data_IF_503080605665
#
_entry.id   IF_503080605665
#
_cell.length_a   1.000
_cell.length_b   1.000
_cell.length_c   1.000
_cell.angle_alpha   90.00
_cell.angle_beta   90.00
_cell.angle_gamma   90.00
#
_symmetry.space_group_name_H-M   'P 1'
#
loop_
_entity.id
_entity.type
_entity.pdbx_description
1 polymer ?
#
# COMPACT_ATOMS: atom_id res chain seq x y z
N UNK A 1 -11.74 20.80 -32.10
CA UNK A 1 -10.58 19.85 -32.07
C UNK A 1 -11.02 18.12 -31.55
N UNK A 2 -10.67 17.04 -31.95
CA UNK A 2 -11.11 15.88 -31.83
C UNK A 2 -9.78 15.48 -30.78
N UNK A 3 -10.80 15.62 -29.31
CA UNK A 3 -10.37 15.17 -28.18
C UNK A 3 -9.64 13.74 -28.31
N UNK A 4 -8.57 12.88 -28.94
CA UNK A 4 -8.22 11.79 -28.11
C UNK A 4 -7.37 11.36 -27.02
N UNK A 5 -8.50 11.03 -26.25
CA UNK A 5 -8.06 9.97 -25.17
C UNK A 5 -6.81 9.02 -25.23
N UNK A 6 -5.57 9.54 -25.06
CA UNK A 6 -4.81 8.16 -24.86
C UNK A 6 -5.80 7.12 -24.26
N UNK A 7 -5.98 5.61 -24.73
CA UNK A 7 -6.32 4.12 -24.30
C UNK A 7 -5.67 3.79 -23.26
N UNK A 8 -4.13 4.33 -23.06
CA UNK A 8 -3.31 3.54 -22.47
C UNK A 8 -2.93 4.10 -20.96
N UNK A 9 -3.96 5.02 -20.28
CA UNK A 9 -4.15 4.81 -19.23
C UNK A 9 -4.73 4.01 -18.46
N UNK A 10 -4.58 3.44 -17.59
CA UNK A 10 -5.32 2.68 -16.23
C UNK A 10 -5.87 3.49 -15.25
N UNK A 11 -6.74 4.24 -15.45
CA UNK A 11 -7.60 4.77 -14.47
C UNK A 11 -7.68 4.10 -13.24
N UNK A 12 -6.62 4.22 -12.22
CA UNK A 12 -7.00 3.36 -10.84
C UNK A 12 -7.99 4.64 -10.02
N UNK A 13 -8.78 4.50 -9.91
CA UNK A 13 -9.81 5.33 -8.69
C UNK A 13 -8.92 5.35 -7.63
N UNK A 14 -8.45 6.84 -7.32
CA UNK A 14 -7.92 6.86 -5.58
C UNK A 14 -9.07 7.85 -5.06
N UNK A 15 -9.07 7.24 -3.50
CA UNK A 15 -9.57 7.94 -2.18
C UNK A 15 -8.90 9.71 -2.01
N UNK A 16 -9.86 10.50 -2.36
CA UNK A 16 -9.19 12.07 -2.59
C UNK A 16 -8.13 12.44 -3.34
N UNK A 17 -8.10 11.42 -4.58
CA UNK A 17 -7.03 11.50 -5.52
C UNK A 17 -5.71 11.43 -5.09
N UNK A 18 -5.30 10.55 -4.08
CA UNK A 18 -4.07 10.62 -3.05
C UNK A 18 -3.87 8.64 -3.13
N UNK A 19 -4.71 8.34 -2.32
CA UNK A 19 -4.78 6.87 -1.72
C UNK A 19 -5.56 6.25 -2.62
N UNK A 20 -4.75 4.56 -2.91
CA UNK A 20 -5.64 3.57 -3.81
C UNK A 20 -6.80 3.26 -2.80
N UNK A 21 -7.50 2.20 -3.08
CA UNK A 21 -8.80 1.78 -2.43
C UNK A 21 -8.02 1.13 -1.61
N UNK A 22 -7.49 -0.48 -1.93
CA UNK A 22 -6.62 -1.31 -1.81
C UNK A 22 -5.89 -1.19 -0.44
N UNK A 23 -5.06 -0.12 -0.88
CA UNK A 23 -4.10 0.69 0.60
C UNK A 23 -5.04 0.96 1.83
N UNK A 24 -5.99 1.85 1.53
CA UNK A 24 -7.39 2.41 2.50
C UNK A 24 -8.09 1.24 2.92
N UNK A 25 -7.88 0.40 2.35
CA UNK A 25 -8.83 -0.97 2.94
C UNK A 25 -7.51 -1.44 4.15
N UNK A 26 -6.34 -2.01 3.77
CA UNK A 26 -5.39 -1.99 4.65
C UNK A 26 -5.07 -1.14 5.58
N UNK A 27 -5.26 0.15 5.37
CA UNK A 27 -5.33 0.75 6.73
C UNK A 27 -6.51 0.74 7.47
N UNK A 28 -7.19 0.26 7.23
CA UNK A 28 -8.52 0.31 8.17
C UNK A 28 -8.24 -1.04 8.87
N UNK A 29 -8.31 -2.47 8.78
CA UNK A 29 -8.13 -3.36 9.00
C UNK A 29 -6.20 -3.17 9.97
N UNK A 30 -5.47 -2.45 9.70
CA UNK A 30 -4.40 -2.23 10.46
C UNK A 30 -4.87 -1.55 11.51
N UNK A 31 -5.83 -0.22 11.47
CA UNK A 31 -5.84 0.83 12.88
C UNK A 31 -7.17 -0.10 13.55
N UNK A 32 -8.03 -0.90 13.15
CA UNK A 32 -8.78 -1.50 13.96
C UNK A 32 -7.84 -2.71 14.76
N UNK A 33 -7.34 -3.11 14.32
CA UNK A 33 -6.39 -4.30 15.00
C UNK A 33 -5.35 -3.69 16.02
N UNK A 34 -4.98 -2.51 15.34
CA UNK A 34 -4.08 -1.49 16.72
C UNK A 34 -4.86 -1.26 17.66
N UNK A 35 -6.09 -0.85 17.55
CA UNK A 35 -7.04 -0.10 18.47
C UNK A 35 -7.07 -1.39 19.61
N UNK A 36 -7.74 -2.38 18.94
CA UNK A 36 -7.98 -3.66 19.94
C UNK A 36 -6.94 -3.90 20.91
N UNK A 37 -5.77 -4.13 20.20
CA UNK A 37 -4.67 -4.41 21.00
C UNK A 37 -4.07 -3.30 21.72
N UNK A 38 -3.92 -1.91 21.85
CA UNK A 38 -3.82 -0.75 22.41
C UNK A 38 -4.69 -0.92 23.48
N UNK A 39 -6.27 -1.10 23.55
CA UNK A 39 -7.00 -1.32 24.30
C UNK A 39 -7.29 -2.56 25.73
N UNK A 40 -6.49 -3.76 25.31
CA UNK A 40 -6.20 -4.43 25.75
C UNK A 40 -4.58 -4.14 26.60
N UNK A 41 -3.88 -3.73 26.12
CA UNK A 41 -2.89 -3.41 26.78
C UNK A 41 -2.48 -2.30 27.71
N UNK A 42 -3.13 -1.12 27.31
CA UNK A 42 -3.38 -0.21 28.53
C UNK A 42 -4.50 0.51 29.23
N UNK A 43 -4.47 0.69 30.15
CA UNK A 43 -5.77 1.58 30.72
C UNK A 43 -6.01 2.98 30.75
N UNK A 44 -4.82 3.60 30.57
CA UNK A 44 -4.74 5.28 30.54
C UNK A 44 -5.08 5.46 29.25
N UNK A 45 -6.08 6.54 29.09
CA UNK A 45 -6.70 6.91 27.51
C UNK A 45 -5.65 7.75 27.29
N UNK A 46 -5.05 8.27 27.93
CA UNK A 46 -3.69 9.42 27.09
C UNK A 46 -2.72 8.82 26.74
N UNK A 47 -2.45 7.68 27.30
CA UNK A 47 -1.36 6.70 26.83
C UNK A 47 -1.56 5.62 25.36
N UNK A 48 -2.98 4.93 25.25
CA UNK A 48 -3.60 4.99 24.70
C UNK A 48 -3.60 5.72 23.39
N UNK A 49 -4.02 6.91 23.11
CA UNK A 49 -4.16 8.28 22.40
C UNK A 49 -3.04 8.09 21.59
N UNK A 50 -1.54 8.57 22.30
CA UNK A 50 -0.39 8.49 22.03
C UNK A 50 0.14 7.44 21.28
N UNK A 51 0.05 6.26 22.25
CA UNK A 51 0.61 4.77 21.38
C UNK A 51 0.20 4.27 19.45
N UNK A 52 -1.55 5.02 19.65
CA UNK A 52 -2.20 4.62 18.52
C UNK A 52 -1.62 5.63 17.28
N UNK A 53 -1.55 7.04 17.69
CA UNK A 53 -0.92 8.09 16.81
C UNK A 53 0.47 7.66 16.33
N UNK A 54 1.64 7.09 17.91
CA UNK A 54 2.75 6.62 17.04
C UNK A 54 2.82 5.43 16.19
N UNK A 55 2.24 4.27 16.17
CA UNK A 55 1.81 3.55 15.29
C UNK A 55 1.03 3.70 13.88
N UNK A 56 0.16 4.35 13.80
CA UNK A 56 -0.87 4.37 12.59
C UNK A 56 -0.58 5.74 12.24
N UNK A 57 -0.03 6.70 12.37
CA UNK A 57 0.66 7.80 11.25
C UNK A 57 1.78 7.39 10.52
N UNK A 58 2.54 6.87 10.78
CA UNK A 58 3.91 6.13 9.74
C UNK A 58 3.26 5.57 8.51
N UNK A 59 2.19 4.54 8.65
CA UNK A 59 1.50 3.83 7.53
C UNK A 59 0.92 4.96 6.96
N UNK A 60 0.27 5.51 7.60
CA UNK A 60 -0.96 6.73 6.90
C UNK A 60 0.30 7.22 5.97
N UNK A 61 1.58 7.52 6.19
CA UNK A 61 2.46 8.40 5.45
C UNK A 61 2.82 7.90 4.22
N UNK A 62 3.14 6.61 4.46
CA UNK A 62 3.73 5.69 3.46
C UNK A 62 2.49 5.39 2.42
N UNK A 63 1.06 5.10 2.89
CA UNK A 63 0.05 4.61 1.71
C UNK A 63 -0.13 6.49 1.19
N UNK A 64 0.15 7.52 1.67
CA UNK A 64 0.04 9.15 0.67
C UNK A 64 1.00 9.08 -0.10
N UNK A 65 2.37 8.93 0.42
CA UNK A 65 3.45 9.38 -0.28
C UNK A 65 4.06 8.33 -1.67
N UNK A 66 2.94 7.12 -1.48
CA UNK A 66 3.66 5.66 -2.37
C UNK A 66 4.94 5.68 -3.07
N UNK A 67 5.67 4.76 -3.18
CA UNK A 67 6.87 4.34 -3.56
C UNK A 67 7.11 4.84 -5.37
N UNK A 68 7.71 5.70 -5.70
CA UNK A 68 8.26 6.02 -7.03
C UNK A 68 6.44 5.83 -7.99
N UNK A 69 5.58 6.59 -7.46
CA UNK A 69 4.14 6.45 -8.05
C UNK A 69 3.37 5.50 -7.66
N UNK A 70 4.12 4.13 -7.87
CA UNK A 70 3.38 3.24 -7.22
C UNK A 70 2.86 2.87 -6.27
N UNK A 71 2.22 2.37 -5.36
CA UNK A 71 1.46 1.76 -4.29
C UNK A 71 2.47 0.74 -3.52
N UNK A 72 2.78 1.65 -2.12
CA UNK A 72 3.89 0.68 -1.52
C UNK A 72 3.31 -0.50 -1.44
N UNK A 73 1.57 -0.81 -1.23
CA UNK A 73 1.50 -2.07 -0.90
C UNK A 73 2.01 -3.59 -2.24
N UNK A 74 2.10 -3.19 -3.21
CA UNK A 74 2.29 -3.62 -3.86
C UNK A 74 3.65 -4.02 -4.23
N UNK A 75 4.68 -2.42 -3.71
CA UNK A 75 5.89 -2.77 -3.71
C UNK A 75 6.72 -4.04 -2.50
N UNK A 76 5.83 -3.78 -1.59
CA UNK A 76 6.14 -4.52 -0.20
C UNK A 76 5.46 -6.46 -0.82
N UNK A 77 4.80 -6.30 -1.67
CA UNK A 77 4.25 -7.93 -2.03
C UNK A 77 4.92 -8.38 -3.01
N UNK A 78 5.68 -7.54 -3.73
CA UNK A 78 7.16 -7.90 -5.05
C UNK A 78 7.69 -8.37 -3.84
N UNK A 79 8.41 -7.52 -2.71
CA UNK A 79 9.70 -7.66 -2.18
C UNK A 79 9.31 -9.09 -1.34
N UNK A 80 8.32 -9.00 -0.84
CA UNK A 80 8.05 -10.62 -0.13
C UNK A 80 8.04 -11.84 -1.14
N UNK A 81 7.48 -11.31 -2.29
CA UNK A 81 7.57 -12.55 -3.41
C UNK A 81 8.80 -12.80 -3.60
N UNK A 82 9.73 -11.89 -4.21
CA UNK A 82 11.06 -12.34 -4.46
C UNK A 82 12.11 -13.09 -3.08
N UNK A 83 11.52 -12.35 -1.81
CA UNK A 83 11.96 -13.36 -0.86
C UNK A 83 12.38 -14.95 -0.51
N UNK A 84 10.45 -14.72 -0.81
CA UNK A 84 9.99 -16.75 -0.45
C UNK A 84 10.70 -16.90 -1.99
N UNK A 85 10.31 -16.46 -3.24
CA UNK A 85 10.84 -17.15 -4.60
C UNK A 85 11.62 -16.54 -5.16
N UNK A 86 13.19 -16.25 -5.44
CA UNK A 86 14.16 -16.35 -5.90
C UNK A 86 14.51 -16.51 -7.30
N UNK A 87 13.41 -16.81 -8.20
CA UNK A 87 13.28 -17.16 -9.45
C UNK A 87 13.10 -15.95 -9.89
N UNK A 88 14.26 -14.90 -10.51
CA UNK A 88 14.20 -14.05 -11.46
C UNK A 88 13.54 -14.47 -12.67
N UNK A 89 12.13 -14.17 -12.82
CA UNK A 89 11.97 -14.25 -14.65
C UNK A 89 12.74 -13.03 -15.16
N UNK A 90 14.19 -13.58 -15.77
CA UNK A 90 14.66 -12.52 -16.73
C UNK A 90 13.71 -12.67 -17.55
N UNK A 91 13.54 -11.43 -18.31
CA UNK A 91 12.61 -10.79 -19.29
C UNK A 91 14.10 -11.21 -20.38
N UNK A 92 13.85 -12.16 -21.20
CA UNK A 92 14.99 -12.43 -22.64
C UNK A 92 14.11 -11.84 -23.70
N UNK A 93 14.42 -10.60 -24.28
CA UNK A 93 13.78 -10.05 -24.91
C UNK A 93 13.66 -11.29 -26.87
N UNK A 94 14.70 -11.68 -26.31
CA UNK A 94 14.82 -12.85 -27.61
C UNK A 94 14.20 -14.68 -27.38
N UNK A 95 13.12 -14.21 -26.36
CA UNK A 95 12.08 -15.29 -26.31
C UNK A 95 11.35 -15.41 -27.32
N UNK A 96 11.89 -16.17 -28.61
CA UNK A 96 10.56 -16.54 -29.27
C UNK A 96 9.97 -17.87 -29.28
N UNK A 97 9.00 -18.13 -28.85
CA UNK A 97 7.73 -19.48 -28.67
C UNK A 97 7.81 -19.88 -30.14
N UNK A 98 8.80 -21.30 -30.39
CA UNK A 98 8.69 -21.97 -31.16
C UNK A 98 7.64 -23.02 -30.39
#
# INVERSE_FOLDING_TARGET
MKFIFPKNYNFKNKIFGIIDYSTALVNIIWYAFIFLLINLLFSNIKIKIFVFIFTCFPVLLFSISGLNGENFLYVFCYMLKYFLKQKLYFYDKNYKKY
#
